data_IF_685493154161
#
_entry.id   IF_685493154161
#
_cell.length_a   1.000
_cell.length_b   1.000
_cell.length_c   1.000
_cell.angle_alpha   90.00
_cell.angle_beta   90.00
_cell.angle_gamma   90.00
#
_symmetry.space_group_name_H-M   'P 1'
#
loop_
_entity.id
_entity.type
_entity.pdbx_description
1 polymer ?
#
# COMPACT_ATOMS: atom_id res chain seq x y z
N UNK A 1 -36.21 -22.39 -41.12
CA UNK A 1 -35.33 -23.26 -40.25
C UNK A 1 -34.12 -23.02 -40.29
N UNK A 2 -33.92 -21.83 -39.31
CA UNK A 2 -32.94 -21.39 -38.81
C UNK A 2 -31.81 -22.21 -38.31
N UNK A 3 -30.49 -21.85 -39.32
CA UNK A 3 -29.14 -22.57 -38.98
C UNK A 3 -28.85 -21.80 -37.46
N UNK A 4 -28.43 -22.91 -36.65
CA UNK A 4 -28.03 -22.52 -35.47
C UNK A 4 -26.37 -21.98 -35.75
N UNK A 5 -26.34 -21.16 -35.73
CA UNK A 5 -24.76 -20.71 -35.74
C UNK A 5 -23.94 -21.28 -34.27
N UNK A 6 -23.09 -22.16 -34.26
CA UNK A 6 -22.25 -22.81 -33.60
C UNK A 6 -21.67 -21.77 -33.02
N UNK A 7 -21.56 -21.22 -31.43
CA UNK A 7 -20.57 -20.58 -30.53
C UNK A 7 -19.10 -20.99 -30.72
N UNK A 8 -18.43 -21.24 -31.48
CA UNK A 8 -16.69 -21.25 -31.27
C UNK A 8 -16.71 -21.07 -30.35
N UNK A 9 -16.58 -22.14 -29.17
CA UNK A 9 -15.89 -21.55 -27.65
C UNK A 9 -14.64 -21.68 -28.16
N UNK A 10 -13.75 -20.63 -28.10
CA UNK A 10 -12.29 -20.58 -28.14
C UNK A 10 -11.75 -21.51 -26.86
N UNK A 11 -10.82 -22.73 -27.28
CA UNK A 11 -10.42 -22.99 -26.27
C UNK A 11 -9.83 -22.29 -25.20
N UNK A 12 -9.76 -21.90 -24.27
CA UNK A 12 -9.03 -20.86 -23.17
C UNK A 12 -7.93 -21.93 -23.14
N UNK A 13 -6.53 -21.75 -23.65
CA UNK A 13 -5.21 -22.17 -23.27
C UNK A 13 -5.13 -21.84 -21.77
N UNK A 14 -4.88 -23.38 -20.70
CA UNK A 14 -4.50 -22.66 -19.55
C UNK A 14 -3.33 -21.96 -19.16
N UNK A 15 -3.04 -20.86 -18.91
CA UNK A 15 -1.99 -20.07 -18.43
C UNK A 15 -1.13 -20.47 -17.23
N UNK A 16 0.19 -20.89 -18.09
CA UNK A 16 1.16 -21.78 -16.58
C UNK A 16 1.62 -20.37 -16.13
N UNK A 17 1.55 -19.81 -14.97
CA UNK A 17 1.82 -18.87 -13.95
C UNK A 17 3.42 -19.09 -13.87
N UNK A 18 4.33 -17.57 -13.91
CA UNK A 18 5.38 -17.43 -13.31
C UNK A 18 5.59 -18.28 -12.33
N UNK A 19 6.88 -18.84 -11.68
CA UNK A 19 7.30 -18.95 -10.09
C UNK A 19 7.23 -17.73 -9.16
N UNK A 20 7.09 -18.24 -7.89
CA UNK A 20 7.29 -17.10 -6.87
C UNK A 20 8.69 -16.36 -7.01
N UNK A 21 9.34 -17.35 -7.22
CA UNK A 21 11.12 -17.09 -7.16
C UNK A 21 11.59 -16.18 -9.14
N UNK A 22 11.22 -16.71 -9.54
CA UNK A 22 11.05 -15.97 -10.77
C UNK A 22 10.66 -14.58 -11.14
N UNK A 23 9.10 -14.83 -10.29
CA UNK A 23 9.09 -13.18 -9.96
C UNK A 23 9.81 -12.19 -9.30
N UNK A 24 10.10 -12.64 -8.13
CA UNK A 24 11.23 -12.13 -7.12
C UNK A 24 12.42 -11.41 -8.09
N UNK A 25 13.29 -12.03 -8.76
CA UNK A 25 14.20 -11.76 -9.64
C UNK A 25 13.66 -10.79 -10.54
N UNK A 26 12.71 -10.97 -11.11
CA UNK A 26 12.27 -9.63 -11.79
C UNK A 26 12.11 -8.32 -11.51
N UNK A 27 11.71 -8.65 -10.07
CA UNK A 27 10.89 -7.63 -9.18
C UNK A 27 12.35 -6.91 -8.58
N UNK A 28 13.33 -7.51 -8.10
CA UNK A 28 14.71 -7.11 -7.39
C UNK A 28 15.03 -5.79 -8.42
N UNK A 29 15.68 -6.37 -9.63
CA UNK A 29 16.28 -4.58 -10.32
C UNK A 29 15.42 -3.40 -10.06
N UNK A 30 13.78 -3.53 -10.04
CA UNK A 30 13.49 -2.14 -10.22
C UNK A 30 13.07 -1.87 -8.66
N UNK A 31 13.23 -2.60 -7.80
CA UNK A 31 13.18 -1.89 -6.49
C UNK A 31 14.48 -1.30 -5.96
N UNK A 32 15.95 -1.88 -6.54
CA UNK A 32 17.02 -1.45 -6.06
C UNK A 32 16.99 0.31 -6.85
N UNK A 33 16.80 0.24 -8.18
CA UNK A 33 16.45 1.64 -8.77
C UNK A 33 15.74 2.14 -7.98
N UNK A 34 14.68 2.45 -7.48
CA UNK A 34 13.25 3.21 -6.38
C UNK A 34 14.04 3.07 -5.50
N UNK A 35 14.34 2.55 -4.52
CA UNK A 35 15.76 2.62 -3.57
C UNK A 35 16.61 3.29 -3.29
N UNK A 36 17.08 3.48 -4.50
CA UNK A 36 18.22 4.70 -4.78
C UNK A 36 18.05 5.61 -5.33
N UNK A 37 16.59 6.28 -5.75
CA UNK A 37 15.24 7.40 -5.96
C UNK A 37 14.58 7.84 -4.84
N UNK A 38 15.32 7.30 -3.23
CA UNK A 38 14.39 7.53 -2.42
C UNK A 38 13.49 7.01 -1.69
N UNK A 39 13.10 6.40 -2.44
CA UNK A 39 11.46 5.45 -2.27
C UNK A 39 12.34 4.02 -1.07
N UNK A 40 11.28 3.95 0.20
CA UNK A 40 11.49 3.11 0.80
C UNK A 40 10.74 2.22 0.94
N UNK A 41 10.76 0.83 1.27
CA UNK A 41 9.88 -0.21 1.21
C UNK A 41 9.15 -0.49 2.30
N UNK A 42 8.17 -0.79 2.55
CA UNK A 42 6.98 -1.00 3.40
C UNK A 42 6.73 -2.38 3.57
N UNK A 43 6.36 -3.22 2.24
CA UNK A 43 5.92 -4.37 2.19
C UNK A 43 6.58 -4.64 1.19
N UNK A 44 7.02 -5.75 0.82
CA UNK A 44 7.58 -7.14 -0.08
C UNK A 44 7.40 -8.19 -0.03
N UNK A 45 6.56 -9.18 -1.34
CA UNK A 45 6.60 -10.50 -1.57
C UNK A 45 7.16 -10.62 -2.93
N UNK A 46 6.94 -12.04 -2.99
CA UNK A 46 7.38 -12.00 -4.50
C UNK A 46 6.78 -11.68 -5.46
N UNK A 47 5.77 -11.21 -5.58
CA UNK A 47 5.19 -10.45 -6.55
C UNK A 47 4.93 -9.08 -6.33
N UNK A 48 5.43 -8.58 -5.51
CA UNK A 48 5.04 -7.34 -5.15
C UNK A 48 5.92 -6.79 -4.07
N UNK A 49 5.72 -5.54 -4.70
CA UNK A 49 6.56 -4.62 -3.14
C UNK A 49 5.60 -3.38 -3.27
N UNK A 50 5.53 -2.96 -2.08
CA UNK A 50 4.49 -1.51 -1.61
C UNK A 50 5.83 -0.74 -1.42
N UNK A 51 5.87 0.82 -1.96
CA UNK A 51 6.74 1.35 -1.41
C UNK A 51 6.40 3.04 -0.84
N UNK A 52 6.50 3.82 0.06
CA UNK A 52 6.52 5.12 0.11
C UNK A 52 7.62 6.54 0.11
N UNK A 53 7.29 7.01 -0.84
CA UNK A 53 8.19 8.66 -0.32
C UNK A 53 6.91 9.64 -0.12
N UNK A 54 7.54 10.31 0.39
CA UNK A 54 6.56 11.87 1.11
C UNK A 54 5.52 11.22 1.52
N UNK A 55 4.19 11.90 0.16
CA UNK A 55 3.35 11.71 0.44
C UNK A 55 2.36 10.80 -0.50
N UNK A 56 3.18 10.32 -0.98
CA UNK A 56 2.99 8.81 -2.28
C UNK A 56 3.54 7.24 -2.05
N UNK A 57 2.71 6.62 -2.24
CA UNK A 57 2.58 5.28 -2.35
C UNK A 57 2.76 4.77 -3.39
N UNK A 58 3.87 3.95 -3.74
CA UNK A 58 4.19 3.20 -5.21
C UNK A 58 4.07 1.53 -4.95
N UNK A 59 2.92 1.38 -5.62
CA UNK A 59 2.75 -0.32 -5.46
C UNK A 59 3.31 -0.89 -6.78
N UNK A 60 4.54 -1.67 -6.51
CA UNK A 60 5.25 -1.83 -7.94
C UNK A 60 4.77 -3.99 -8.06
N UNK A 61 4.52 -4.31 -9.13
CA UNK A 61 4.08 -5.82 -9.06
C UNK A 61 4.27 -6.21 -10.27
N UNK A 62 4.95 -7.52 -10.26
CA UNK A 62 4.91 -8.32 -11.25
C UNK A 62 3.63 -9.55 -11.49
N UNK A 63 3.40 -8.95 -12.63
CA UNK A 63 1.84 -10.42 -13.49
C UNK A 63 2.10 -11.62 -13.16
N UNK A 64 1.16 -12.37 -13.41
CA UNK A 64 1.53 -14.11 -13.64
C UNK A 64 2.20 -14.30 -14.46
N UNK A 65 2.27 -13.10 -16.12
CA UNK A 65 3.09 -13.44 -17.26
C UNK A 65 4.42 -12.78 -17.11
N UNK A 66 5.22 -12.51 -15.80
CA UNK A 66 6.38 -12.04 -15.69
C UNK A 66 6.29 -10.69 -16.22
N UNK A 67 5.12 -9.37 -16.25
CA UNK A 67 5.13 -8.14 -16.72
C UNK A 67 5.09 -7.71 -15.68
N UNK A 68 5.92 -6.17 -15.43
CA UNK A 68 6.22 -5.38 -14.08
C UNK A 68 4.91 -4.19 -14.50
N UNK A 69 4.44 -3.96 -13.55
CA UNK A 69 3.42 -3.42 -13.06
C UNK A 69 3.46 -1.72 -12.37
N UNK A 70 3.66 -0.85 -12.17
CA UNK A 70 3.56 0.49 -11.19
C UNK A 70 2.47 1.06 -11.47
N UNK A 71 2.14 1.44 -10.01
CA UNK A 71 0.44 1.82 -10.12
C UNK A 71 1.32 3.12 -8.80
N UNK A 72 1.39 4.48 -8.73
CA UNK A 72 1.47 5.15 -7.90
C UNK A 72 -0.01 6.05 -7.35
N UNK A 73 0.05 6.08 -5.87
CA UNK A 73 -0.80 6.69 -5.16
C UNK A 73 -0.63 7.33 -4.25
N UNK A 74 -1.44 8.70 -4.19
CA UNK A 74 -1.52 9.59 -2.98
C UNK A 74 -1.73 8.92 -1.76
N UNK A 75 -1.07 9.28 -0.85
CA UNK A 75 -1.48 8.75 0.82
C UNK A 75 -3.12 9.31 0.76
N UNK A 76 -3.81 8.44 1.22
CA UNK A 76 -4.83 8.80 1.51
C UNK A 76 -5.01 10.21 3.04
N UNK A 77 -5.97 11.04 2.91
CA UNK A 77 -6.22 11.99 3.93
C UNK A 77 -5.84 10.85 5.57
N UNK A 78 -6.26 9.65 5.73
CA UNK A 78 -6.36 8.84 6.99
C UNK A 78 -5.18 8.93 7.26
N UNK A 79 -3.99 8.05 6.60
CA UNK A 79 -2.73 7.95 7.16
C UNK A 79 -1.92 9.50 7.61
N UNK A 80 -2.51 10.18 7.81
CA UNK A 80 -1.91 11.67 8.45
C UNK A 80 -2.34 12.05 9.60
N UNK A 81 -3.77 11.89 9.50
CA UNK A 81 -4.84 12.01 10.38
C UNK A 81 -4.95 11.36 11.86
N UNK A 82 -4.15 9.90 12.01
CA UNK A 82 -3.72 9.13 13.04
C UNK A 82 -3.31 10.18 14.00
N UNK A 83 -1.72 10.89 13.64
CA UNK A 83 -1.12 11.31 14.93
C UNK A 83 -2.17 12.62 14.96
N UNK A 84 -2.38 13.40 14.14
CA UNK A 84 -3.41 14.78 14.60
C UNK A 84 -4.65 14.57 15.40
N UNK A 85 -5.09 13.41 15.17
CA UNK A 85 -5.78 13.05 16.25
C UNK A 85 -5.87 12.47 17.54
N UNK A 86 -4.64 11.87 17.53
CA UNK A 86 -3.79 11.36 18.74
C UNK A 86 -3.68 12.51 19.66
N UNK A 87 -2.71 13.44 18.60
CA UNK A 87 -2.24 14.79 19.68
C UNK A 87 -2.88 15.94 20.45
N UNK A 88 -4.93 15.82 19.00
CA UNK A 88 -5.54 16.25 19.78
C UNK A 88 -6.14 15.86 21.47
N UNK A 89 -6.57 14.65 21.23
CA UNK A 89 -6.68 13.59 22.39
C UNK A 89 -6.07 13.95 23.62
N UNK A 90 -4.37 13.98 23.34
CA UNK A 90 -3.69 14.19 24.48
C UNK A 90 -3.62 15.66 25.01
N UNK A 91 -3.88 16.81 23.98
CA UNK A 91 -4.16 17.86 24.18
C UNK A 91 -5.39 17.83 25.54
N UNK A 92 -6.49 17.16 24.60
CA UNK A 92 -8.08 17.73 25.24
C UNK A 92 -7.89 17.19 27.03
N UNK A 93 -7.30 15.75 27.16
CA UNK A 93 -6.99 15.08 28.51
C UNK A 93 -5.79 15.83 29.28
N UNK A 94 -4.92 16.56 29.03
CA UNK A 94 -3.93 17.20 29.80
C UNK A 94 -4.50 18.57 29.85
N UNK A 95 -5.16 19.27 29.32
CA UNK A 95 -6.46 20.37 29.88
C UNK A 95 -7.46 19.80 30.97
N UNK A 96 -7.96 18.46 30.72
CA UNK A 96 -8.83 18.12 31.87
C UNK A 96 -8.47 17.95 32.95
N UNK A 97 -6.95 17.26 32.95
CA UNK A 97 -6.62 16.77 34.34
C UNK A 97 -6.31 18.31 34.79
N UNK A 98 -5.84 19.24 34.31
CA UNK A 98 -5.49 20.67 34.90
C UNK A 98 -6.72 21.12 35.21
N UNK A 99 -7.68 21.21 34.62
CA UNK A 99 -8.91 21.79 35.32
C UNK A 99 -9.38 21.01 36.51
N UNK A 100 -9.33 19.78 36.30
CA UNK A 100 -9.67 18.80 37.72
C UNK A 100 -8.28 19.22 38.96
N UNK A 101 -7.26 19.22 38.39
CA UNK A 101 -5.94 19.27 39.42
C UNK A 101 -6.49 21.41 40.02
N UNK A 102 -7.00 21.88 39.26
CA UNK A 102 -7.16 23.18 39.68
C UNK A 102 -8.53 23.21 40.68
N UNK A 103 -9.24 22.46 40.02
CA UNK A 103 -10.14 22.43 41.28
C UNK A 103 -10.61 21.75 42.90
N UNK A 104 -9.17 20.94 42.72
CA UNK A 104 -8.48 20.33 44.01
C UNK A 104 -7.92 20.68 44.72
N UNK A 105 -7.47 21.96 43.86
CA UNK A 105 -6.62 23.02 45.01
C UNK A 105 -5.10 22.26 44.96
N UNK A 106 -4.75 21.01 43.89
CA UNK A 106 -3.49 20.80 43.99
C UNK A 106 -2.08 21.87 43.15
N UNK A 107 -3.06 22.77 42.52
CA UNK A 107 -2.45 23.71 41.93
C UNK A 107 -2.12 25.12 42.51
N UNK A 108 -2.45 25.32 43.33
CA UNK A 108 -2.50 26.19 43.93
C UNK A 108 -1.15 26.19 45.37
#
# INVERSE_FOLDING_TARGET
MLKQVGLMETPHQPVEPIAPEAAAVILAPKLAELEAEGWVVLVQTDYMARLTRGKSNLDVRVDLLGQLELEEKPLTLPQESGRIIATLFLIIFFLLALVLASGLGVLD
#
